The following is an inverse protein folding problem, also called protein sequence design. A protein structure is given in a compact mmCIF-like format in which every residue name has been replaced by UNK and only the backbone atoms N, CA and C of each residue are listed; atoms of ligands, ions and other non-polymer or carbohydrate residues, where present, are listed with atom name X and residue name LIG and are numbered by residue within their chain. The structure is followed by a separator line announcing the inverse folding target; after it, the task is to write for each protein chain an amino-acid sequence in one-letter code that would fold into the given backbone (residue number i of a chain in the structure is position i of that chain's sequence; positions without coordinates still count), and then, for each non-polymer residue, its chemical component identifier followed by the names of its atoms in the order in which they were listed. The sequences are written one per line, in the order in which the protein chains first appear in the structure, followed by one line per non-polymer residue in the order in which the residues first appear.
data_IF_672334403434
#
_entry.id   IF_672334403434
#
_cell.length_a   1.000
_cell.length_b   1.000
_cell.length_c   1.000
_cell.angle_alpha   90.00
_cell.angle_beta   90.00
_cell.angle_gamma   90.00
#
_symmetry.space_group_name_H-M   'P 1'
#
loop_
_entity.id
_entity.type
_entity.pdbx_description
1 polymer ?
#
# COMPACT_ATOMS: atom_id res chain seq x y z
N UNK A 1 14.33 31.48 1.24
CA UNK A 1 15.49 31.47 0.35
C UNK A 1 14.02 31.57 -1.32
N UNK A 2 12.93 31.78 -1.01
CA UNK A 2 12.15 32.34 -1.80
C UNK A 2 11.88 33.43 -2.40
N UNK A 3 11.33 34.39 -2.99
CA UNK A 3 11.12 35.50 -3.20
C UNK A 3 9.70 36.42 -2.89
N UNK A 4 9.84 37.73 -1.85
CA UNK A 4 8.50 37.78 -1.06
C UNK A 4 6.98 37.82 -2.17
N UNK A 5 6.29 37.36 -2.23
CA UNK A 5 5.54 37.21 -2.85
C UNK A 5 4.99 36.49 -4.48
N UNK A 6 6.17 35.86 -4.73
CA UNK A 6 6.71 34.89 -6.27
C UNK A 6 6.87 33.42 -5.91
N UNK A 7 5.97 32.81 -6.53
CA UNK A 7 6.50 31.13 -6.36
C UNK A 7 7.66 31.05 -7.05
N UNK A 8 9.00 31.87 -6.70
CA UNK A 8 10.34 31.69 -7.18
C UNK A 8 11.58 31.84 -6.19
N UNK A 9 13.03 31.19 -7.10
CA UNK A 9 13.96 30.89 -5.70
C UNK A 9 14.80 32.45 -6.16
N UNK A 10 14.81 32.97 -5.01
CA UNK A 10 15.85 33.90 -4.80
C UNK A 10 17.12 33.87 -4.86
N UNK A 11 18.56 33.58 -6.16
CA UNK A 11 18.69 33.65 -6.60
C UNK A 11 20.40 33.46 -5.88
N UNK A 12 20.25 34.79 -5.39
CA UNK A 12 21.11 36.05 -4.53
C UNK A 12 21.17 34.95 -2.95
N UNK A 13 19.82 34.79 -2.55
CA UNK A 13 19.59 34.42 -1.20
C UNK A 13 20.29 32.62 -1.22
N UNK A 14 19.94 31.96 -2.22
CA UNK A 14 20.87 30.85 -2.45
C UNK A 14 22.34 30.94 -2.63
N UNK A 15 22.90 31.48 -3.31
CA UNK A 15 24.30 31.87 -3.87
C UNK A 15 25.27 31.87 -2.34
N UNK A 16 24.45 32.65 -0.87
CA UNK A 16 24.96 33.03 0.60
C UNK A 16 25.06 31.79 1.24
N UNK A 17 23.98 30.51 0.88
CA UNK A 17 23.74 29.22 1.34
C UNK A 17 24.52 27.76 0.57
N UNK A 18 24.67 27.95 -0.57
CA UNK A 18 24.53 26.59 -1.15
C UNK A 18 26.01 27.27 -2.34
N UNK A 19 26.29 26.09 -2.75
CA UNK A 19 27.67 25.83 -3.68
C UNK A 19 26.77 26.64 -5.42
N UNK A 20 27.29 27.24 -5.89
CA UNK A 20 26.92 27.51 -7.51
C UNK A 20 26.64 26.41 -7.92
N UNK A 21 27.02 25.06 -8.10
CA UNK A 21 26.40 23.93 -8.93
C UNK A 21 25.28 23.20 -8.06
N UNK A 22 25.07 23.20 -7.21
CA UNK A 22 23.67 23.14 -6.40
C UNK A 22 22.48 24.46 -7.02
N UNK A 23 22.70 25.61 -6.54
CA UNK A 23 22.04 26.38 -7.50
C UNK A 23 21.64 26.27 -8.53
N UNK A 24 22.09 26.02 -9.10
CA UNK A 24 21.73 25.97 -10.63
C UNK A 24 20.39 24.46 -10.70
N UNK A 25 20.92 23.61 -10.12
CA UNK A 25 20.34 22.60 -9.92
C UNK A 25 19.13 22.97 -9.21
N UNK A 26 18.97 23.97 -7.94
CA UNK A 26 17.54 24.45 -7.22
C UNK A 26 16.51 24.88 -7.85
N UNK A 27 17.64 25.79 -9.23
CA UNK A 27 16.37 26.63 -10.44
C UNK A 27 16.02 26.08 -10.98
N UNK A 28 16.39 24.44 -11.66
CA UNK A 28 15.74 23.98 -12.20
C UNK A 28 14.39 23.04 -11.91
N UNK A 29 14.80 23.05 -10.69
CA UNK A 29 13.43 22.26 -9.91
C UNK A 29 12.18 23.37 -9.82
N UNK A 30 11.34 23.19 -11.17
CA UNK A 30 10.01 23.93 -11.02
C UNK A 30 9.37 24.46 -10.31
N UNK A 31 9.32 25.64 -9.69
CA UNK A 31 7.97 26.19 -8.48
C UNK A 31 7.19 26.54 -9.24
N UNK A 32 6.38 25.58 -8.92
CA UNK A 32 5.34 25.32 -9.39
C UNK A 32 3.92 27.10 -9.88
N UNK A 33 2.94 26.57 -10.68
CA UNK A 33 2.34 28.09 -11.03
C UNK A 33 1.58 28.35 -9.38
N UNK A 34 1.75 29.31 -9.36
CA UNK A 34 0.91 30.26 -7.94
C UNK A 34 -0.47 30.23 -8.16
N UNK A 35 -1.15 29.63 -9.04
CA UNK A 35 -2.46 29.76 -9.01
C UNK A 35 -3.32 27.78 -8.99
N UNK A 36 -2.40 27.45 -8.64
CA UNK A 36 -2.70 25.81 -8.38
C UNK A 36 -2.29 25.40 -6.67
N UNK A 37 -3.63 25.56 -5.74
CA UNK A 37 -3.44 24.86 -4.24
C UNK A 37 -2.41 23.87 -4.56
N UNK A 38 -1.52 23.60 -3.08
CA UNK A 38 -1.09 22.33 -3.24
C UNK A 38 -1.87 20.88 -3.03
N UNK A 39 -1.82 20.34 -3.65
CA UNK A 39 -2.81 18.87 -3.22
C UNK A 39 -2.07 17.83 -3.06
N UNK A 40 -2.70 17.19 -1.89
CA UNK A 40 -1.90 16.01 -1.42
C UNK A 40 -2.93 14.75 -2.30
N UNK A 41 -1.97 13.84 -3.34
CA UNK A 41 -2.44 12.69 -3.90
C UNK A 41 -2.08 11.11 -2.89
N UNK A 42 -3.37 11.18 -2.86
CA UNK A 42 -2.56 9.40 -2.47
C UNK A 42 -2.34 8.91 -3.67
N UNK A 43 -1.48 8.00 -3.63
CA UNK A 43 -1.05 7.41 -4.76
C UNK A 43 -1.38 5.95 -4.64
N UNK A 44 -1.75 5.00 -3.89
CA UNK A 44 -2.15 3.94 -3.76
C UNK A 44 -4.03 3.59 -4.33
N UNK A 45 -4.27 4.68 -5.40
CA UNK A 45 -5.20 4.55 -6.09
C UNK A 45 -5.33 5.79 -7.00
N UNK A 46 -5.53 5.39 -8.66
CA UNK A 46 -5.27 6.51 -9.39
C UNK A 46 -6.35 7.86 -9.46
N UNK A 47 -7.16 7.37 -8.65
CA UNK A 47 -8.40 8.43 -8.28
C UNK A 47 -7.60 9.79 -7.02
N UNK A 48 -6.56 9.44 -6.67
CA UNK A 48 -5.58 10.01 -5.64
C UNK A 48 -6.16 10.24 -4.24
N UNK A 49 -7.79 9.89 -4.18
CA UNK A 49 -8.05 9.90 -2.96
C UNK A 49 -7.94 9.23 -1.83
N UNK A 50 -7.35 9.59 -0.63
CA UNK A 50 -7.32 8.50 0.50
C UNK A 50 -8.41 7.99 1.28
N UNK A 51 -8.61 6.82 1.32
CA UNK A 51 -9.34 5.91 1.93
C UNK A 51 -8.65 4.96 2.29
N UNK A 52 -9.67 4.68 3.65
CA UNK A 52 -9.13 3.06 4.70
C UNK A 52 -8.80 1.56 3.71
N UNK A 53 -10.12 1.80 2.76
CA UNK A 53 -10.33 0.61 1.85
C UNK A 53 -9.31 0.94 0.79
N UNK A 54 -8.27 1.67 0.26
CA UNK A 54 -7.27 1.79 -0.57
C UNK A 54 -6.19 1.45 0.14
N UNK A 55 -6.06 1.78 1.12
CA UNK A 55 -4.76 1.63 2.45
C UNK A 55 -4.91 0.41 2.66
N UNK A 56 -5.60 -0.01 3.22
CA UNK A 56 -5.88 -1.86 3.21
C UNK A 56 -5.76 -2.86 2.19
N UNK A 57 -6.34 -2.22 1.44
CA UNK A 57 -5.76 -3.15 -0.35
C UNK A 57 -4.40 -3.19 -0.88
N UNK A 58 -3.68 -1.68 -0.03
CA UNK A 58 -2.09 -1.47 -1.18
C UNK A 58 -1.64 -2.33 0.18
N UNK A 59 -2.01 -2.17 1.34
CA UNK A 59 -1.07 -3.24 2.50
C UNK A 59 -1.18 -4.41 2.31
N UNK A 60 -2.29 -5.02 2.27
CA UNK A 60 -2.53 -6.41 2.10
C UNK A 60 -1.31 -7.21 0.74
N UNK A 61 -1.63 -6.34 -0.36
CA UNK A 61 -1.41 -6.58 -1.69
C UNK A 61 0.09 -6.78 -1.49
N UNK A 62 1.04 -6.16 -0.52
CA UNK A 62 2.44 -5.97 -0.29
C UNK A 62 2.75 -7.13 -0.05
N UNK A 63 1.84 -7.63 1.27
CA UNK A 63 2.34 -8.97 2.23
C UNK A 63 1.91 -10.34 1.35
N UNK A 64 1.41 -10.30 -0.10
CA UNK A 64 0.64 -11.17 -0.89
C UNK A 64 -0.74 -11.36 -0.05
N UNK A 65 -1.25 -10.90 0.27
CA UNK A 65 -2.65 -11.25 0.95
C UNK A 65 -3.53 -10.60 -0.07
N UNK A 66 -3.23 -9.93 -1.37
CA UNK A 66 -4.57 -9.67 -2.23
C UNK A 66 -4.86 -11.07 -3.41
N UNK A 67 -4.07 -11.47 -3.74
CA UNK A 67 -4.45 -12.57 -4.95
C UNK A 67 -5.37 -13.47 -4.60
N UNK A 68 -5.76 -13.59 -3.19
CA UNK A 68 -6.65 -14.75 -2.73
C UNK A 68 -8.62 -14.50 -2.52
N UNK A 69 -8.34 -13.20 -2.13
CA UNK A 69 -9.79 -12.43 -1.75
C UNK A 69 -10.77 -13.03 -2.28
N UNK A 70 -10.93 -12.79 -3.68
CA UNK A 70 -11.96 -13.40 -4.56
C UNK A 70 -11.96 -15.47 -4.76
N UNK A 71 -11.05 -15.90 -4.65
CA UNK A 71 -10.13 -17.39 -4.72
C UNK A 71 -11.47 -17.38 -3.02
N UNK A 72 -11.12 -17.40 -2.25
CA UNK A 72 -11.13 -16.90 -0.60
C UNK A 72 -12.89 -17.10 -1.00
N UNK A 73 -13.26 -16.15 -1.28
CA UNK A 73 -14.62 -15.89 -1.22
C UNK A 73 -15.51 -17.31 -1.93
N UNK A 74 -15.14 -17.46 -2.85
CA UNK A 74 -15.61 -18.65 -3.75
C UNK A 74 -15.00 -19.90 -2.98
N UNK A 75 -13.79 -19.97 -2.16
CA UNK A 75 -13.98 -21.31 -1.31
C UNK A 75 -14.70 -21.07 -0.37
N UNK A 76 -14.74 -20.08 0.66
CA UNK A 76 -16.22 -20.01 1.16
C UNK A 76 -17.35 -20.08 1.11
N UNK A 77 -17.70 -19.91 -0.21
CA UNK A 77 -19.24 -19.45 -0.72
C UNK A 77 -19.32 -21.29 -0.73
N UNK A 78 -18.51 -22.61 -1.30
CA UNK A 78 -18.53 -23.25 -1.55
C UNK A 78 -18.58 -24.24 -0.21
N UNK A 79 -17.75 -24.01 1.15
CA UNK A 79 -17.36 -24.48 2.36
C UNK A 79 -18.57 -24.24 3.23
N UNK A 80 -19.79 -22.90 2.56
CA UNK A 80 -20.97 -22.88 3.70
C UNK A 80 -22.28 -23.64 2.76
N UNK A 81 -22.19 -24.20 1.73
CA UNK A 81 -23.27 -24.55 0.65
C UNK A 81 -23.27 -25.56 1.02
N UNK A 82 -22.24 -26.54 1.66
CA UNK A 82 -22.05 -28.31 1.67
C UNK A 82 -23.53 -28.23 2.81
N UNK A 83 -24.62 -29.48 2.84
CA UNK A 83 -25.08 -29.81 3.90
C UNK A 83 -24.53 -31.08 4.63
N UNK A 84 -23.56 -29.89 5.79
CA UNK A 84 -23.26 -30.78 6.50
C UNK A 84 -23.11 -30.26 7.72
N UNK A 85 -23.84 -30.96 9.12
CA UNK A 85 -23.60 -30.44 10.77
C UNK A 85 -22.87 -29.40 10.70
N UNK A 86 -23.59 -28.34 11.21
CA UNK A 86 -22.75 -26.93 11.93
C UNK A 86 -21.43 -27.10 12.48
N UNK A 87 -21.18 -28.45 13.52
CA UNK A 87 -20.26 -28.64 14.19
C UNK A 87 -18.91 -28.83 13.25
N UNK A 88 -19.40 -29.87 12.15
CA UNK A 88 -17.87 -30.67 11.27
C UNK A 88 -17.71 -28.59 10.39
N UNK A 89 -18.43 -27.97 9.88
CA UNK A 89 -18.51 -27.18 9.01
C UNK A 89 -17.50 -25.95 9.95
N UNK A 90 -17.21 -25.56 11.14
CA UNK A 90 -16.29 -25.10 11.98
C UNK A 90 -14.88 -25.77 11.86
N UNK A 91 -15.16 -27.08 12.40
CA UNK A 91 -13.80 -28.26 12.21
C UNK A 91 -13.11 -27.49 10.57
N UNK A 92 -14.05 -28.01 9.30
CA UNK A 92 -13.29 -27.70 8.05
C UNK A 92 -12.67 -26.43 8.23
N UNK A 93 -13.48 -25.25 8.32
CA UNK A 93 -12.96 -24.01 8.65
C UNK A 93 -11.77 -24.37 9.07
N UNK A 94 -11.61 -24.28 10.16
CA UNK A 94 -10.54 -24.05 11.23
C UNK A 94 -8.73 -24.88 9.97
N UNK A 95 -9.56 -26.47 9.46
CA UNK A 95 -8.18 -27.16 8.60
C UNK A 95 -8.37 -26.03 6.94
N UNK A 96 -9.22 -25.64 6.88
CA UNK A 96 -9.17 -24.74 5.16
C UNK A 96 -8.01 -23.35 5.88
N UNK A 97 -8.00 -22.74 6.83
CA UNK A 97 -7.03 -21.85 7.36
C UNK A 97 -5.85 -22.31 7.98
N UNK A 98 -5.09 -23.29 7.90
CA UNK A 98 -4.05 -24.06 8.51
C UNK A 98 -4.52 -24.07 9.83
N UNK A 99 -5.15 -23.48 10.72
CA UNK A 99 -5.04 -22.91 12.29
C UNK A 99 -5.10 -24.09 12.74
N UNK A 100 -5.50 -25.34 12.68
CA UNK A 100 -4.68 -26.77 13.39
C UNK A 100 -3.54 -27.15 12.46
N UNK A 101 -2.63 -27.38 13.51
CA UNK A 101 -0.86 -27.87 12.84
C UNK A 101 -1.04 -29.76 12.55
N UNK A 102 -2.44 -29.90 11.55
CA UNK A 102 -2.24 -30.62 10.44
C UNK A 102 -0.57 -31.27 10.34
N UNK A 103 -0.62 -32.41 10.13
CA UNK A 103 0.89 -33.27 9.90
C UNK A 103 1.84 -32.31 8.67
N UNK A 104 0.59 -32.05 7.84
CA UNK A 104 1.42 -31.01 6.15
C UNK A 104 2.04 -29.95 6.84
N UNK A 105 1.31 -29.46 7.61
CA UNK A 105 1.47 -27.71 8.45
C UNK A 105 3.11 -27.85 9.33
N UNK A 106 2.98 -29.12 9.91
CA UNK A 106 4.64 -29.71 10.78
C UNK A 106 5.46 -29.45 9.32
N UNK A 107 5.37 -30.20 8.55
CA UNK A 107 6.43 -30.90 7.42
C UNK A 107 6.57 -29.77 6.86
N UNK A 108 5.60 -28.60 6.92
CA UNK A 108 6.03 -27.37 5.78
C UNK A 108 6.95 -26.01 6.80
N UNK A 109 6.89 -26.95 8.34
CA UNK A 109 7.56 -25.62 9.15
C UNK A 109 9.04 -26.42 9.18
N UNK A 110 8.85 -27.95 9.63
CA UNK A 110 10.26 -28.33 9.70
C UNK A 110 11.47 -28.51 8.30
N UNK A 111 10.81 -28.48 7.00
CA UNK A 111 11.88 -28.28 5.83
C UNK A 111 12.11 -27.07 5.49
N UNK A 112 13.44 -26.56 6.65
CA UNK A 112 14.48 -25.92 5.99
C UNK A 112 15.32 -26.30 5.30
N UNK A 113 15.83 -26.62 4.40
CA UNK A 113 16.73 -27.50 3.30
C UNK A 113 16.91 -26.68 2.04
#
# INVERSE_FOLDING_TARGET
MFEDNSCQWNRNKLQNVVPEPVVDMIMNVMTGEIDEEDRVRWCGENKGKFTVKSTYRLSTYDRGGSSDLDSLKKTLKVLWKLQIPSFLQLFRWKISRQAMPTCDILQKKTFKG
#
